data_IF_596748350669
#
_entry.id   IF_596748350669
#
_cell.length_a   1.000
_cell.length_b   1.000
_cell.length_c   1.000
_cell.angle_alpha   90.00
_cell.angle_beta   90.00
_cell.angle_gamma   90.00
#
_symmetry.space_group_name_H-M   'P 1'
#
loop_
_entity.id
_entity.type
_entity.pdbx_description
1 polymer ?
#
# COMPACT_ATOMS: atom_id res chain seq x y z
N UNK A 1 17.06 7.81 -8.73
CA UNK A 1 15.98 8.60 -9.34
C UNK A 1 16.03 9.77 -8.56
N UNK A 2 16.25 10.89 -8.78
CA UNK A 2 16.40 11.98 -7.91
C UNK A 2 16.24 13.14 -8.70
N UNK A 3 14.96 13.30 -8.90
CA UNK A 3 14.33 14.82 -9.63
C UNK A 3 13.55 15.23 -8.44
N UNK A 4 14.13 16.39 -7.51
CA UNK A 4 13.38 17.15 -7.06
C UNK A 4 11.79 17.65 -7.05
N UNK A 5 11.47 17.57 -8.25
CA UNK A 5 10.81 18.36 -9.05
C UNK A 5 9.39 17.16 -8.97
N UNK A 6 10.12 16.11 -9.72
CA UNK A 6 9.17 15.18 -9.80
C UNK A 6 8.44 14.62 -8.54
N UNK A 7 9.63 14.92 -7.56
CA UNK A 7 9.34 14.28 -5.80
C UNK A 7 7.98 15.39 -5.68
N UNK A 8 8.24 16.61 -5.55
CA UNK A 8 6.90 17.89 -5.43
C UNK A 8 5.34 17.86 -5.85
N UNK A 9 5.44 17.29 -7.22
CA UNK A 9 4.45 17.30 -8.19
C UNK A 9 3.84 16.09 -7.77
N UNK A 10 4.84 14.91 -7.38
CA UNK A 10 3.81 14.01 -6.93
C UNK A 10 3.22 13.85 -5.77
N UNK A 11 3.88 14.59 -4.40
CA UNK A 11 3.07 14.89 -2.85
C UNK A 11 2.41 15.78 -3.20
N UNK A 12 2.18 17.10 -4.19
CA UNK A 12 0.94 17.53 -4.49
C UNK A 12 -0.33 16.86 -5.01
N UNK A 13 0.16 16.13 -5.95
CA UNK A 13 -1.13 14.59 -6.41
C UNK A 13 -1.54 14.02 -5.48
N UNK A 14 -0.40 13.32 -4.16
CA UNK A 14 -1.26 12.54 -3.84
C UNK A 14 -1.76 13.26 -2.34
N UNK A 15 -1.34 14.53 -1.65
CA UNK A 15 -2.11 15.42 -0.95
C UNK A 15 -3.24 15.88 -1.02
N UNK A 16 -3.90 16.49 -2.96
CA UNK A 16 -4.90 16.99 -3.65
C UNK A 16 -5.85 15.61 -3.98
N UNK A 17 -4.87 14.20 -3.73
CA UNK A 17 -6.12 13.09 -3.77
C UNK A 17 -6.45 12.31 -2.77
N UNK A 18 -5.76 13.01 -1.67
CA UNK A 18 -5.91 11.99 -0.12
C UNK A 18 -6.98 10.92 0.16
N UNK A 19 -8.10 12.34 0.12
CA UNK A 19 -9.15 11.68 0.29
C UNK A 19 -9.97 10.75 -0.68
N UNK A 20 -9.96 10.96 -1.41
CA UNK A 20 -9.96 9.48 -2.98
C UNK A 20 -9.29 8.32 -2.18
N UNK A 21 -8.24 8.20 -1.62
CA UNK A 21 -7.13 7.31 -1.35
C UNK A 21 -7.80 6.38 0.09
N UNK A 22 -8.31 7.45 0.83
CA UNK A 22 -8.19 6.85 1.89
C UNK A 22 -10.13 6.16 2.28
N UNK A 23 -11.02 7.11 1.18
CA UNK A 23 -12.12 6.33 0.68
C UNK A 23 -11.79 4.86 0.22
N UNK A 24 -11.02 4.66 -0.65
CA UNK A 24 -10.72 3.48 -1.30
C UNK A 24 -10.42 2.37 -0.13
N UNK A 25 -9.79 2.99 0.52
CA UNK A 25 -8.78 1.97 1.52
C UNK A 25 -9.67 1.41 3.00
N UNK A 26 -10.56 2.23 3.19
CA UNK A 26 -11.96 2.42 4.21
C UNK A 26 -12.93 1.23 3.48
N UNK A 27 -13.38 1.61 2.15
CA UNK A 27 -14.05 0.78 1.26
C UNK A 27 -13.78 -1.20 1.46
N UNK A 28 -12.25 -1.35 1.68
CA UNK A 28 -12.22 -2.34 0.97
C UNK A 28 -11.47 -2.94 2.62
N UNK A 29 -11.22 -2.69 3.28
CA UNK A 29 -10.67 -3.19 5.01
C UNK A 29 -11.80 -2.81 5.54
N UNK A 30 -11.52 -3.26 6.89
CA UNK A 30 -12.29 -3.26 8.04
C UNK A 30 -11.26 -2.61 9.35
N UNK A 31 -10.57 -3.40 9.63
CA UNK A 31 -9.34 -3.27 10.92
C UNK A 31 -8.62 -2.14 10.12
N UNK A 32 -8.16 -1.34 11.15
CA UNK A 32 -7.16 0.11 11.05
C UNK A 32 -5.76 -0.14 10.46
N UNK A 33 -5.39 -1.23 10.88
CA UNK A 33 -4.04 -1.68 10.69
C UNK A 33 -3.60 -2.45 8.97
N UNK A 34 -4.72 -3.00 8.24
CA UNK A 34 -5.01 -2.93 6.79
C UNK A 34 -5.61 -1.54 6.22
N UNK A 35 -6.21 -1.17 7.02
CA UNK A 35 -6.89 0.22 6.13
C UNK A 35 -5.25 1.01 5.86
N UNK A 36 -4.36 1.18 6.20
CA UNK A 36 -3.29 2.21 6.57
C UNK A 36 -2.01 1.06 5.37
N UNK A 37 -2.22 -0.04 5.66
CA UNK A 37 -1.15 -0.47 4.99
C UNK A 37 -1.78 -0.45 3.58
N UNK A 38 -2.94 -0.82 3.61
CA UNK A 38 -3.18 -0.84 1.86
C UNK A 38 -3.25 1.18 1.32
N UNK A 39 -3.55 1.87 2.15
CA UNK A 39 -3.05 3.37 1.76
C UNK A 39 -1.59 3.43 1.07
N UNK A 40 -0.82 2.54 2.16
CA UNK A 40 0.62 3.13 1.85
C UNK A 40 0.81 2.47 0.45
N UNK A 41 0.24 1.34 0.25
CA UNK A 41 0.49 0.57 -1.06
C UNK A 41 0.09 0.70 -2.08
N UNK A 42 -0.93 1.73 -1.93
CA UNK A 42 -1.66 1.89 -2.98
C UNK A 42 -0.26 3.35 -3.50
N UNK A 43 -0.17 4.12 -2.55
CA UNK A 43 0.96 5.24 -2.33
C UNK A 43 1.96 5.08 -3.44
N UNK A 44 2.61 4.12 -3.00
CA UNK A 44 4.09 3.34 -3.61
C UNK A 44 3.88 2.80 -5.04
N UNK A 45 2.54 2.12 -5.16
CA UNK A 45 2.52 1.80 -6.76
C UNK A 45 2.14 2.95 -7.40
N UNK A 46 1.30 4.26 -6.93
CA UNK A 46 1.00 5.27 -7.54
C UNK A 46 2.13 5.82 -7.82
N UNK A 47 3.45 6.02 -7.35
CA UNK A 47 4.83 6.53 -7.29
C UNK A 47 6.08 6.23 -8.36
N UNK A 48 5.66 4.49 -8.22
CA UNK A 48 6.51 4.05 -9.48
C UNK A 48 5.67 3.69 -10.64
N UNK A 49 4.48 4.60 -10.92
CA UNK A 49 3.39 4.81 -12.12
C UNK A 49 3.07 5.73 -12.83
N UNK A 50 3.68 6.81 -11.61
CA UNK A 50 3.36 8.46 -12.05
C UNK A 50 4.41 9.01 -13.07
N UNK A 51 5.58 8.69 -13.46
CA UNK A 51 6.43 9.01 -14.77
C UNK A 51 5.86 8.74 -16.03
N UNK A 52 5.15 7.23 -15.54
CA UNK A 52 3.60 7.17 -17.27
C UNK A 52 2.81 7.74 -17.40
N UNK A 53 2.57 8.69 -16.69
CA UNK A 53 0.78 9.60 -16.51
C UNK A 53 1.02 10.33 -18.08
N UNK A 54 0.42 9.72 -18.83
CA UNK A 54 0.40 10.48 -19.83
C UNK A 54 -1.08 12.14 -20.01
N UNK A 55 -1.69 12.04 -19.04
CA UNK A 55 -2.99 13.26 -18.83
C UNK A 55 -3.45 12.82 -20.16
N UNK A 56 -3.93 12.06 -20.78
CA UNK A 56 -5.15 11.32 -20.94
C UNK A 56 -6.62 11.18 -20.34
N UNK A 57 -6.45 11.30 -19.09
CA UNK A 57 -7.51 12.13 -18.46
C UNK A 57 -7.21 12.47 -16.91
N UNK A 58 -8.56 12.94 -15.78
CA UNK A 58 -8.25 13.34 -15.10
C UNK A 58 -7.56 12.72 -14.28
N UNK A 59 -6.37 13.43 -13.34
CA UNK A 59 -5.54 13.07 -12.34
C UNK A 59 -6.66 12.27 -11.29
N UNK A 60 -7.59 12.85 -10.94
CA UNK A 60 -8.09 12.00 -10.05
C UNK A 60 -8.96 10.45 -10.44
N UNK A 61 -9.11 10.50 -11.77
CA UNK A 61 -9.72 9.34 -12.67
C UNK A 61 -8.73 8.43 -12.91
N UNK A 62 -7.41 8.78 -12.73
CA UNK A 62 -6.40 7.62 -12.61
C UNK A 62 -6.20 7.58 -11.50
N UNK A 63 -5.66 8.09 -10.27
CA UNK A 63 -5.57 7.83 -8.76
C UNK A 63 -6.82 6.67 -8.86
N UNK A 64 -8.09 7.09 -9.09
CA UNK A 64 -9.22 6.10 -8.15
C UNK A 64 -8.75 4.57 -9.02
N UNK A 65 -8.42 4.52 -10.43
CA UNK A 65 -8.77 3.48 -11.13
C UNK A 65 -7.54 2.60 -10.74
N UNK A 66 -6.01 2.64 -10.55
CA UNK A 66 -5.10 2.52 -9.84
C UNK A 66 -5.19 2.09 -8.52
N UNK A 67 -5.56 3.14 -7.29
CA UNK A 67 -6.31 2.79 -5.97
C UNK A 67 -7.20 1.46 -5.36
N UNK A 68 -8.09 1.87 -6.98
CA UNK A 68 -9.51 0.52 -6.94
C UNK A 68 -8.51 -0.95 -7.16
N UNK A 69 -7.61 -1.11 -8.20
CA UNK A 69 -6.85 -2.26 -8.44
C UNK A 69 -6.73 -3.49 -7.78
N UNK A 70 -5.65 -1.96 -7.12
CA UNK A 70 -4.41 -2.60 -6.09
C UNK A 70 -5.42 -3.27 -4.79
N UNK A 71 -6.87 -2.22 -4.03
CA UNK A 71 -7.45 -2.58 -3.35
C UNK A 71 -8.31 -3.87 -3.56
N UNK A 72 -9.03 -4.32 -4.66
CA UNK A 72 -9.39 -5.70 -5.18
C UNK A 72 -8.15 -6.78 -5.12
N UNK A 73 -6.93 -6.51 -5.38
CA UNK A 73 -5.88 -7.35 -5.43
C UNK A 73 -5.89 -7.84 -4.36
N UNK A 74 -5.23 -6.69 -3.25
CA UNK A 74 -5.10 -6.96 -1.68
C UNK A 74 -6.26 -7.60 -1.02
N UNK A 75 -7.30 -7.83 -2.01
CA UNK A 75 -8.71 -7.85 -0.75
C UNK A 75 -8.98 -9.58 -0.99
N UNK A 76 -8.68 -9.74 -2.09
CA UNK A 76 -8.43 -11.06 -3.14
C UNK A 76 -7.43 -11.95 -2.03
N UNK A 77 -6.60 -11.56 -2.37
CA UNK A 77 -5.12 -12.15 -1.73
C UNK A 77 -5.40 -12.27 -0.17
N UNK A 78 -5.82 -11.05 0.78
CA UNK A 78 -6.10 -11.21 1.88
C UNK A 78 -7.22 -12.62 2.37
N UNK A 79 -8.11 -12.49 1.32
CA UNK A 79 -9.64 -13.73 1.39
C UNK A 79 -8.60 -15.12 1.23
N UNK A 80 -7.27 -15.60 0.95
CA UNK A 80 -6.46 -16.37 0.63
C UNK A 80 -5.76 -16.78 1.70
N UNK A 81 -5.24 -15.48 2.61
CA UNK A 81 -4.31 -16.05 3.32
C UNK A 81 -5.11 -16.13 4.84
N UNK A 82 -6.20 -15.47 5.04
CA UNK A 82 -6.99 -15.86 6.21
C UNK A 82 -7.08 -17.20 6.60
N UNK A 83 -6.91 -18.18 5.18
CA UNK A 83 -6.42 -19.65 5.30
C UNK A 83 -4.84 -19.95 6.26
N UNK A 84 -3.99 -19.55 5.83
CA UNK A 84 -2.45 -20.15 6.31
C UNK A 84 -1.68 -18.97 6.48
N UNK A 85 -1.54 -18.33 8.47
CA UNK A 85 -0.07 -18.27 8.79
C UNK A 85 -0.38 -17.97 10.21
N UNK A 86 0.02 -19.20 11.42
CA UNK A 86 0.08 -19.34 12.57
C UNK A 86 1.46 -18.98 12.85
N UNK A 87 1.41 -17.64 12.96
CA UNK A 87 2.63 -16.98 13.63
C UNK A 87 3.06 -17.81 15.10
N UNK A 88 4.01 -18.72 15.11
CA UNK A 88 4.68 -19.30 15.85
C UNK A 88 5.46 -18.28 16.80
N UNK A 89 5.66 -18.18 18.10
CA UNK A 89 6.58 -17.40 18.39
C UNK A 89 7.62 -17.20 18.42
N UNK A 90 8.47 -18.70 17.57
CA UNK A 90 10.11 -18.84 17.17
C UNK A 90 10.46 -17.40 16.93
N UNK A 91 11.34 -17.10 17.18
CA UNK A 91 12.07 -16.13 16.61
C UNK A 91 13.72 -17.19 16.04
N UNK A 92 14.26 -17.47 15.00
CA UNK A 92 14.46 -18.44 14.50
C UNK A 92 16.56 -18.25 15.37
N UNK A 93 16.71 -17.02 15.70
CA UNK A 93 17.80 -16.63 15.94
C UNK A 93 17.62 -16.06 17.46
N UNK A 94 17.36 -16.86 18.29
CA UNK A 94 17.74 -16.70 19.74
C UNK A 94 17.75 -17.75 20.68
N UNK A 95 18.06 -19.21 19.77
CA UNK A 95 17.91 -20.21 20.71
C UNK A 95 19.50 -20.79 21.47
N UNK A 96 20.53 -20.25 21.07
CA UNK A 96 21.68 -20.72 21.23
C UNK A 96 22.60 -20.45 22.52
N UNK A 97 22.34 -19.17 23.21
CA UNK A 97 22.94 -18.77 24.59
C UNK A 97 22.42 -18.83 25.71
N UNK A 98 21.87 -19.95 26.18
CA UNK A 98 21.39 -20.31 27.49
C UNK A 98 21.90 -21.54 27.88
N UNK A 99 23.09 -22.03 27.36
CA UNK A 99 23.83 -23.46 28.48
C UNK A 99 25.24 -22.41 28.35
N UNK A 100 25.67 -22.14 29.39
CA UNK A 100 26.93 -21.60 29.97
C UNK A 100 26.94 -20.89 31.30
N UNK A 101 26.15 -21.61 31.75
CA UNK A 101 26.22 -22.21 33.53
C UNK A 101 26.63 -23.38 33.82
#
# INVERSE_FOLDING_TARGET
>A
MDNPKLQTEFIDLIENNKKLIYKVSHMYCNNTIDKKDLFQDIISNLWIAYPGFQNKSKVSTWVYRISLNIAITWFRDYSKQSKKIEYTNLIPHLSDETDRT
#
